data_IF_806196610986
#
_entry.id   IF_806196610986
#
_cell.length_a   1.000
_cell.length_b   1.000
_cell.length_c   1.000
_cell.angle_alpha   90.00
_cell.angle_beta   90.00
_cell.angle_gamma   90.00
#
_symmetry.space_group_name_H-M   'P 1'
#
loop_
_entity.id
_entity.type
_entity.pdbx_description
1 polymer ?
#
# COMPACT_ATOMS: atom_id res chain seq x y z
N UNK A 1 56.78 -9.50 62.31
CA UNK A 1 57.51 -10.19 60.85
C UNK A 1 57.18 -9.84 60.29
N UNK A 2 57.74 -8.68 59.46
CA UNK A 2 58.77 -8.60 58.62
C UNK A 2 58.72 -9.67 57.14
N UNK A 3 58.31 -9.26 55.87
CA UNK A 3 59.04 -9.04 55.10
C UNK A 3 59.48 -10.15 54.52
N UNK A 4 59.19 -10.05 52.80
CA UNK A 4 59.86 -10.48 51.60
C UNK A 4 58.73 -12.03 51.04
N UNK A 5 58.49 -11.07 49.91
CA UNK A 5 58.53 -11.85 48.33
C UNK A 5 59.94 -12.24 47.80
N UNK A 6 59.76 -13.30 47.25
CA UNK A 6 60.89 -13.57 46.01
C UNK A 6 59.67 -13.99 44.44
N UNK A 7 60.38 -12.80 43.99
CA UNK A 7 59.99 -13.46 42.56
C UNK A 7 60.53 -14.75 41.83
N UNK A 8 60.18 -15.55 41.47
CA UNK A 8 60.40 -15.94 40.06
C UNK A 8 60.35 -15.77 38.41
N UNK A 9 61.49 -16.00 37.71
CA UNK A 9 61.31 -15.30 36.32
C UNK A 9 61.49 -15.89 35.08
N UNK A 10 60.04 -15.80 34.84
CA UNK A 10 60.73 -15.72 32.92
C UNK A 10 60.74 -16.81 32.26
N UNK A 11 60.22 -17.26 31.19
CA UNK A 11 60.22 -17.77 30.01
C UNK A 11 59.38 -17.13 29.12
N UNK A 12 60.08 -16.10 28.17
CA UNK A 12 59.39 -15.71 27.19
C UNK A 12 59.58 -16.59 26.05
N UNK A 13 58.49 -16.69 25.23
CA UNK A 13 58.16 -17.44 24.19
C UNK A 13 57.37 -15.85 23.10
N UNK A 14 58.47 -15.20 22.66
CA UNK A 14 57.50 -13.84 21.43
C UNK A 14 57.25 -14.96 20.38
N UNK A 15 56.18 -15.14 20.30
CA UNK A 15 55.91 -15.19 18.47
C UNK A 15 54.82 -14.36 18.58
N UNK A 16 54.82 -13.46 17.49
CA UNK A 16 54.70 -12.41 17.10
C UNK A 16 53.66 -13.09 15.41
N UNK A 17 52.13 -13.04 15.60
CA UNK A 17 52.03 -12.69 14.58
C UNK A 17 50.23 -12.03 14.53
N UNK A 18 50.31 -11.30 13.40
CA UNK A 18 49.11 -10.29 13.25
C UNK A 18 47.99 -11.13 13.11
N UNK A 19 46.91 -10.63 13.64
CA UNK A 19 45.74 -11.08 13.37
C UNK A 19 44.84 -9.59 13.80
N UNK A 20 43.84 -8.84 12.66
CA UNK A 20 43.39 -7.92 13.51
C UNK A 20 42.26 -8.33 14.08
N UNK A 21 42.03 -8.02 15.40
CA UNK A 21 41.11 -7.56 16.37
C UNK A 21 40.11 -7.02 15.98
N UNK A 22 38.94 -6.87 14.84
CA UNK A 22 37.94 -6.08 14.58
C UNK A 22 36.90 -6.15 15.34
N UNK A 23 36.94 -5.68 16.59
CA UNK A 23 35.66 -5.66 17.27
C UNK A 23 34.82 -5.44 16.19
N UNK A 24 33.46 -6.31 16.21
CA UNK A 24 32.79 -5.93 15.87
C UNK A 24 31.98 -4.82 16.88
N UNK A 25 31.54 -3.82 16.50
CA UNK A 25 30.48 -3.19 16.75
C UNK A 25 29.41 -3.63 16.92
N UNK A 26 28.59 -4.50 18.27
CA UNK A 26 27.48 -4.69 17.93
C UNK A 26 26.88 -2.87 17.90
N UNK A 27 26.33 -3.04 16.60
CA UNK A 27 25.27 -2.46 16.30
C UNK A 27 24.07 -2.69 17.19
N UNK A 28 23.67 -1.24 18.26
CA UNK A 28 22.61 -1.13 19.31
C UNK A 28 21.71 -1.55 18.37
N UNK A 29 20.42 -2.19 18.19
CA UNK A 29 19.43 -2.49 17.41
C UNK A 29 18.42 -1.17 18.17
N UNK A 30 18.56 -0.13 17.21
CA UNK A 30 17.90 1.47 17.73
C UNK A 30 16.40 1.06 17.89
N UNK A 31 15.91 1.02 19.17
CA UNK A 31 14.73 0.76 19.40
C UNK A 31 13.57 1.63 18.90
N UNK A 32 12.94 1.10 17.90
CA UNK A 32 11.76 2.10 17.41
C UNK A 32 10.86 2.80 18.01
N UNK A 33 11.47 4.29 17.66
CA UNK A 33 10.72 4.96 19.24
C UNK A 33 9.40 6.11 18.96
N UNK A 34 8.65 5.14 18.02
CA UNK A 34 7.52 5.18 17.38
C UNK A 34 7.06 7.14 17.00
N UNK A 35 8.67 7.88 16.82
CA UNK A 35 8.10 8.70 16.27
C UNK A 35 8.13 8.79 14.49
N UNK A 36 6.98 9.70 14.33
CA UNK A 36 6.90 9.80 12.81
C UNK A 36 7.93 10.64 12.54
N UNK A 37 7.95 12.26 12.76
CA UNK A 37 8.75 13.04 12.47
C UNK A 37 10.37 12.82 13.18
N UNK A 38 11.45 12.12 12.94
CA UNK A 38 12.64 12.37 13.16
C UNK A 38 13.55 13.26 13.67
N UNK A 39 13.90 13.47 14.85
CA UNK A 39 15.02 14.80 15.03
C UNK A 39 15.83 15.31 13.96
N UNK A 40 16.07 15.08 12.92
CA UNK A 40 17.00 15.42 11.48
C UNK A 40 15.95 16.05 10.86
N UNK A 41 14.46 15.40 10.56
CA UNK A 41 13.24 16.20 10.04
C UNK A 41 13.19 15.13 8.67
N UNK A 42 13.72 13.87 8.84
CA UNK A 42 13.12 12.75 8.36
C UNK A 42 11.84 12.17 8.55
N UNK A 43 10.90 12.22 7.63
CA UNK A 43 9.51 11.30 8.19
C UNK A 43 9.52 10.10 8.27
N UNK A 44 9.33 9.54 9.17
CA UNK A 44 9.45 7.35 9.48
C UNK A 44 8.30 7.37 8.96
N UNK A 45 7.98 6.72 7.52
CA UNK A 45 6.88 6.37 6.72
C UNK A 45 6.19 4.75 7.32
N UNK A 46 6.75 4.22 7.56
CA UNK A 46 5.89 2.94 8.53
C UNK A 46 5.25 4.03 9.89
N UNK A 47 5.92 4.62 11.13
CA UNK A 47 5.30 4.91 11.98
C UNK A 47 3.89 5.68 11.60
N UNK A 48 4.47 6.56 10.54
CA UNK A 48 3.12 7.49 10.07
C UNK A 48 1.93 6.56 9.61
N UNK A 49 2.08 5.39 8.82
CA UNK A 49 1.28 4.60 8.37
C UNK A 49 0.60 4.11 9.89
N UNK A 50 1.59 3.28 10.75
CA UNK A 50 1.05 3.14 12.28
C UNK A 50 0.38 3.52 12.65
N UNK A 51 0.47 4.80 12.84
CA UNK A 51 -0.30 5.69 13.61
C UNK A 51 -2.18 5.47 13.51
N UNK A 52 -2.91 5.28 14.60
CA UNK A 52 -4.15 5.10 15.01
C UNK A 52 -5.14 6.28 14.35
N UNK A 53 -5.79 6.06 13.64
CA UNK A 53 -6.41 6.97 13.29
C UNK A 53 -5.74 7.78 11.57
N UNK A 54 -4.63 7.02 11.21
CA UNK A 54 -3.97 7.81 10.16
C UNK A 54 -4.45 7.24 8.44
N UNK A 55 -4.36 8.27 7.74
CA UNK A 55 -4.49 8.66 6.69
C UNK A 55 -3.43 8.65 5.66
N UNK A 56 -3.44 7.93 4.66
CA UNK A 56 -2.50 7.57 3.49
C UNK A 56 -3.45 7.60 2.42
N UNK A 57 -2.67 7.80 0.93
CA UNK A 57 -3.57 7.81 -0.24
C UNK A 57 -2.47 6.89 -1.28
N UNK A 58 -3.49 6.24 -2.31
CA UNK A 58 -2.87 5.24 -3.64
C UNK A 58 -3.30 6.17 -4.12
N UNK A 59 -2.31 7.21 -4.99
CA UNK A 59 -2.24 7.93 -5.77
C UNK A 59 -1.55 7.34 -7.45
N UNK A 60 -2.15 8.11 -8.54
CA UNK A 60 -1.54 8.04 -9.39
C UNK A 60 -2.04 9.11 -10.81
N UNK A 61 -1.09 9.43 -11.10
CA UNK A 61 -0.93 10.66 -12.61
C UNK A 61 -1.99 9.84 -13.63
N UNK A 62 -2.20 10.51 -14.52
CA UNK A 62 -2.39 10.52 -15.92
C UNK A 62 -1.80 9.79 -16.50
N UNK A 63 -1.55 8.75 -17.21
CA UNK A 63 -0.79 8.16 -18.53
C UNK A 63 -0.11 9.22 -19.35
N UNK A 64 -0.47 10.06 -19.52
CA UNK A 64 0.19 11.32 -20.51
C UNK A 64 1.18 12.26 -19.80
N UNK A 65 1.25 11.97 -18.83
CA UNK A 65 2.42 13.22 -17.64
C UNK A 65 3.46 11.56 -17.60
N UNK A 66 4.64 12.03 -18.31
CA UNK A 66 5.96 11.53 -18.09
C UNK A 66 6.71 11.62 -17.15
N UNK A 67 6.50 12.47 -16.27
CA UNK A 67 7.43 13.46 -15.21
C UNK A 67 7.80 12.57 -14.49
N UNK A 68 6.81 10.86 -13.81
CA UNK A 68 7.74 10.07 -12.87
C UNK A 68 7.56 10.46 -11.79
N UNK A 69 6.71 11.32 -10.95
CA UNK A 69 6.73 12.17 -9.89
C UNK A 69 5.63 12.51 -9.31
N UNK A 70 5.23 12.79 -7.86
CA UNK A 70 4.12 12.82 -7.46
C UNK A 70 3.63 14.43 -7.82
N UNK A 71 2.39 14.46 -8.16
CA UNK A 71 1.87 15.98 -8.72
C UNK A 71 0.94 16.36 -7.58
N UNK A 72 0.83 17.46 -7.51
CA UNK A 72 -0.30 18.50 -6.67
C UNK A 72 -1.96 17.50 -7.12
N UNK A 73 -2.22 17.49 -8.31
CA UNK A 73 -3.26 17.19 -9.12
C UNK A 73 -3.61 15.64 -9.50
N UNK A 74 -2.18 15.07 -8.97
CA UNK A 74 -2.20 13.13 -8.62
C UNK A 74 -3.60 12.97 -8.25
N UNK A 75 -4.25 11.98 -8.94
CA UNK A 75 -5.62 11.39 -8.83
C UNK A 75 -5.32 10.54 -7.65
N UNK A 76 -6.54 10.46 -6.69
CA UNK A 76 -6.37 9.30 -5.44
C UNK A 76 -7.37 8.18 -5.81
N UNK A 77 -6.76 7.47 -5.97
CA UNK A 77 -7.34 5.89 -6.57
C UNK A 77 -8.02 5.20 -5.41
N UNK A 78 -7.37 5.49 -3.97
CA UNK A 78 -7.99 4.59 -3.04
C UNK A 78 -7.47 5.77 -1.93
N UNK A 79 -8.19 5.58 -0.62
CA UNK A 79 -8.35 5.93 0.44
C UNK A 79 -7.71 5.03 1.84
N UNK A 80 -6.44 4.94 2.42
CA UNK A 80 -5.91 3.86 3.07
C UNK A 80 -5.82 4.61 4.63
N UNK A 81 -7.03 3.81 5.46
CA UNK A 81 -7.48 4.48 6.51
C UNK A 81 -6.92 3.10 7.81
N UNK A 82 -5.90 3.54 8.69
CA UNK A 82 -5.22 2.88 9.81
C UNK A 82 -6.42 2.67 11.08
N UNK A 83 -6.77 1.68 11.45
CA UNK A 83 -7.71 2.39 12.92
C UNK A 83 -7.33 0.82 13.54
N UNK A 84 -6.89 0.82 14.70
CA UNK A 84 -6.21 -0.40 15.36
C UNK A 84 -4.98 -1.26 14.54
N UNK A 85 -4.33 -0.65 14.10
CA UNK A 85 -3.40 -1.46 13.57
C UNK A 85 -3.15 -2.42 11.99
N UNK A 86 -4.89 -2.25 11.39
CA UNK A 86 -5.47 -2.91 10.59
C UNK A 86 -6.05 -1.71 9.35
N UNK A 87 -5.68 -1.75 8.35
CA UNK A 87 -5.46 -0.89 7.09
C UNK A 87 -6.98 -1.37 6.26
N UNK A 88 -7.86 -0.25 6.14
CA UNK A 88 -8.88 -0.62 5.14
C UNK A 88 -9.08 0.33 4.31
N UNK A 89 -9.09 0.10 3.04
CA UNK A 89 -8.86 0.90 1.47
C UNK A 89 -9.98 1.11 0.54
N UNK A 90 -10.59 2.23 0.88
CA UNK A 90 -11.73 2.38 0.02
C UNK A 90 -11.24 2.80 -1.02
N UNK A 91 -12.11 2.15 -2.06
CA UNK A 91 -12.10 2.99 -3.75
C UNK A 91 -12.42 3.94 -3.77
N UNK A 92 -11.81 5.20 -4.24
CA UNK A 92 -12.01 6.30 -4.93
C UNK A 92 -11.67 6.79 -6.04
N UNK A 93 -11.27 5.59 -7.05
CA UNK A 93 -11.84 5.75 -8.50
C UNK A 93 -10.24 5.64 -9.14
N UNK A 94 -10.20 4.54 -10.17
CA UNK A 94 -9.27 4.68 -11.07
C UNK A 94 -10.00 4.63 -12.76
N UNK A 95 -10.08 5.37 -13.84
CA UNK A 95 -10.42 5.27 -14.77
C UNK A 95 -12.44 5.74 -15.07
N UNK A 96 -12.85 6.14 -14.03
CA UNK A 96 -14.39 7.08 -13.86
C UNK A 96 -13.83 8.82 -13.64
N UNK A 97 -15.03 9.65 -14.11
CA UNK A 97 -14.93 11.02 -14.67
C UNK A 97 -14.75 11.65 -13.81
N UNK A 98 -14.76 11.27 -12.51
CA UNK A 98 -14.44 12.09 -11.46
C UNK A 98 -13.68 11.67 -9.93
N UNK A 99 -12.63 11.11 -10.39
CA UNK A 99 -11.17 10.48 -9.49
C UNK A 99 -10.78 12.02 -8.74
N UNK A 100 -10.77 12.38 -7.38
CA UNK A 100 -10.30 13.42 -6.37
C UNK A 100 -9.13 13.63 -6.45
N UNK A 101 -8.81 14.69 -7.19
CA UNK A 101 -7.23 15.51 -7.14
C UNK A 101 -6.80 15.43 -5.75
N UNK A 102 -5.35 15.14 -5.16
CA UNK A 102 -4.69 15.12 -4.08
C UNK A 102 -4.95 16.95 -3.55
N UNK A 103 -5.15 17.74 -4.66
CA UNK A 103 -5.31 19.06 -3.77
C UNK A 103 -6.61 19.44 -3.52
N UNK A 104 -7.05 18.91 -3.80
CA UNK A 104 -8.62 18.81 -3.16
C UNK A 104 -9.20 18.52 -1.98
N UNK A 105 -7.97 17.62 -1.18
CA UNK A 105 -8.43 17.84 0.24
C UNK A 105 -7.41 18.13 1.26
N UNK A 106 -6.76 19.75 0.45
CA UNK A 106 -6.15 20.27 1.96
C UNK A 106 -7.20 21.03 2.31
N UNK A 107 -8.30 21.30 2.37
CA UNK A 107 -8.96 22.07 3.02
C UNK A 107 -10.37 20.69 3.76
N UNK A 108 -9.73 19.25 3.76
CA UNK A 108 -10.53 18.28 4.50
C UNK A 108 -9.92 18.24 5.87
N UNK A 109 -10.88 17.96 6.49
CA UNK A 109 -10.31 17.44 8.12
C UNK A 109 -10.18 15.64 7.57
N UNK A 110 -9.33 14.90 8.61
CA UNK A 110 -9.21 13.62 8.02
C UNK A 110 -10.21 12.57 7.86
N UNK A 111 -11.69 12.97 9.04
CA UNK A 111 -12.52 12.61 9.13
C UNK A 111 -13.65 12.37 8.15
N UNK A 112 -13.57 13.77 7.52
CA UNK A 112 -14.15 14.35 6.17
C UNK A 112 -13.48 12.79 4.96
N UNK A 113 -12.32 13.09 5.22
CA UNK A 113 -11.71 12.52 4.10
C UNK A 113 -11.89 11.20 3.87
N UNK A 114 -12.26 10.24 5.46
CA UNK A 114 -12.60 8.96 5.51
C UNK A 114 -13.78 8.80 5.14
N UNK A 115 -14.87 9.49 5.48
CA UNK A 115 -16.71 9.91 5.47
C UNK A 115 -16.66 9.70 3.85
N UNK A 116 -15.67 10.41 2.91
CA UNK A 116 -15.35 10.43 1.13
C UNK A 116 -15.23 9.55 0.68
N UNK A 117 -13.92 8.95 1.20
CA UNK A 117 -13.62 7.49 1.40
C UNK A 117 -14.84 6.49 1.57
N UNK A 118 -15.40 6.25 2.23
CA UNK A 118 -16.57 4.97 2.39
C UNK A 118 -17.94 5.91 1.62
N UNK A 119 -18.07 6.66 1.27
CA UNK A 119 -19.25 7.08 0.27
C UNK A 119 -18.83 7.33 -1.04
N UNK A 120 -17.66 7.02 -1.51
CA UNK A 120 -17.07 7.17 -2.57
C UNK A 120 -17.13 5.39 -2.95
N UNK A 121 -16.55 4.16 -2.32
CA UNK A 121 -16.19 3.55 -2.30
C UNK A 121 -17.64 2.68 -3.16
N UNK A 122 -18.50 2.99 -1.62
CA UNK A 122 -20.14 2.44 -1.63
C UNK A 122 -20.96 2.84 -3.68
N UNK A 123 -20.46 4.20 -3.66
CA UNK A 123 -21.05 4.70 -5.08
C UNK A 123 -20.18 4.00 -6.15
N UNK A 124 -19.22 3.93 -6.37
CA UNK A 124 -18.33 2.99 -7.54
C UNK A 124 -18.86 1.75 -7.63
N UNK A 125 -18.72 0.83 -6.41
CA UNK A 125 -18.96 -0.31 -6.42
C UNK A 125 -20.83 -1.10 -6.37
N UNK A 126 -21.71 -0.20 -6.02
CA UNK A 126 -23.20 -0.08 -6.72
C UNK A 126 -23.45 0.52 -8.05
N UNK A 127 -22.27 1.34 -8.60
CA UNK A 127 -22.44 1.85 -9.98
C UNK A 127 -22.14 0.65 -10.61
N UNK A 128 -20.79 0.15 -10.32
CA UNK A 128 -20.53 -1.51 -10.97
C UNK A 128 -21.21 -2.53 -11.00
N UNK A 129 -21.73 -2.82 -10.09
CA UNK A 129 -22.96 -3.82 -9.92
C UNK A 129 -24.19 -3.96 -10.53
N UNK A 130 -24.37 -2.01 -10.92
CA UNK A 130 -25.62 -1.99 -11.66
C UNK A 130 -25.01 -1.91 -13.21
N UNK A 131 -24.26 -1.74 -13.43
CA UNK A 131 -23.57 -2.16 -15.19
C UNK A 131 -23.75 -3.28 -15.15
N UNK A 132 -23.02 -4.15 -14.55
CA UNK A 132 -22.94 -5.79 -14.63
C UNK A 132 -24.24 -6.32 -14.90
N UNK A 133 -25.04 -6.08 -13.94
CA UNK A 133 -26.86 -6.25 -13.68
C UNK A 133 -27.32 -5.83 -15.02
N UNK A 134 -26.81 -4.66 -15.70
CA UNK A 134 -27.64 -4.72 -17.17
C UNK A 134 -27.03 -5.36 -18.10
N UNK A 135 -25.66 -5.21 -18.26
CA UNK A 135 -24.69 -5.81 -19.38
C UNK A 135 -25.50 -7.74 -19.32
N UNK A 136 -25.11 -8.43 -17.94
CA UNK A 136 -25.89 -9.86 -18.17
C UNK A 136 -27.32 -10.05 -18.35
N UNK A 137 -28.05 -9.32 -18.32
CA UNK A 137 -29.11 -9.13 -18.06
C UNK A 137 -29.53 -9.36 -19.77
N UNK A 138 -29.13 -8.35 -20.45
CA UNK A 138 -28.78 -7.99 -21.89
C UNK A 138 -28.18 -9.70 -22.28
N UNK A 139 -27.35 -9.95 -22.04
CA UNK A 139 -26.89 -11.46 -22.10
C UNK A 139 -27.74 -12.24 -22.05
N UNK A 140 -28.46 -12.68 -21.29
CA UNK A 140 -29.00 -13.67 -20.58
C UNK A 140 -30.70 -13.64 -21.66
N UNK A 141 -31.20 -12.49 -21.63
CA UNK A 141 -32.36 -12.23 -22.41
C UNK A 141 -32.28 -12.83 -24.01
N UNK A 142 -31.30 -12.84 -24.42
CA UNK A 142 -30.43 -13.35 -25.82
C UNK A 142 -29.99 -14.84 -25.73
N UNK A 143 -30.26 -15.52 -24.83
CA UNK A 143 -30.09 -16.84 -25.00
C UNK A 143 -30.96 -17.65 -25.66
N UNK A 144 -32.75 -16.99 -25.76
CA UNK A 144 -33.82 -17.66 -26.46
C UNK A 144 -34.03 -17.71 -27.86
N UNK A 145 -32.82 -16.73 -28.10
CA UNK A 145 -33.07 -16.93 -29.75
C UNK A 145 -32.67 -16.96 -30.92
N UNK A 146 -31.67 -18.20 -30.09
CA UNK A 146 -30.79 -19.07 -31.31
C UNK A 146 -30.86 -20.73 -30.67
N UNK A 147 -31.63 -21.62 -31.11
CA UNK A 147 -31.71 -22.97 -30.69
C UNK A 147 -30.61 -24.14 -30.09
N UNK A 148 -29.58 -23.16 -29.56
CA UNK A 148 -28.40 -23.93 -28.69
C UNK A 148 -28.84 -23.73 -27.43
N UNK A 149 -28.74 -24.74 -26.54
CA UNK A 149 -28.63 -25.00 -25.50
C UNK A 149 -28.63 -24.06 -24.57
N UNK A 150 -29.01 -23.58 -23.46
CA UNK A 150 -28.37 -22.43 -22.37
C UNK A 150 -27.12 -22.39 -22.25
N UNK A 151 -25.85 -21.85 -22.72
CA UNK A 151 -25.19 -21.84 -22.20
C UNK A 151 -24.76 -21.27 -20.60
N UNK A 152 -24.55 -22.58 -19.92
CA UNK A 152 -24.80 -22.18 -18.39
C UNK A 152 -24.17 -21.20 -17.64
N UNK A 153 -22.69 -21.02 -18.15
CA UNK A 153 -22.22 -19.87 -18.12
C UNK A 153 -22.87 -18.25 -17.96
N UNK A 154 -23.66 -18.29 -19.23
CA UNK A 154 -23.97 -16.57 -18.94
C UNK A 154 -25.14 -17.27 -18.31
N UNK A 155 -26.03 -18.16 -17.75
CA UNK A 155 -26.93 -17.80 -16.51
C UNK A 155 -25.74 -17.85 -15.45
N UNK A 156 -25.17 -18.22 -15.37
CA UNK A 156 -24.32 -18.15 -14.33
C UNK A 156 -23.61 -17.02 -13.34
N UNK A 157 -23.56 -16.32 -14.96
CA UNK A 157 -22.60 -14.87 -14.82
C UNK A 157 -24.15 -13.61 -14.23
N UNK A 158 -25.01 -14.02 -15.33
CA UNK A 158 -26.38 -13.44 -14.49
C UNK A 158 -26.48 -13.43 -13.01
N UNK A 159 -26.92 -14.32 -12.35
CA UNK A 159 -27.56 -14.97 -11.20
C UNK A 159 -26.30 -14.31 -10.22
N UNK A 160 -25.04 -14.45 -10.95
CA UNK A 160 -24.19 -13.94 -9.99
C UNK A 160 -24.05 -12.28 -10.06
N UNK A 161 -24.47 -11.93 -10.58
CA UNK A 161 -24.63 -10.33 -11.28
C UNK A 161 -25.97 -9.83 -10.26
N UNK A 162 -26.91 -10.57 -10.53
CA UNK A 162 -28.38 -10.70 -9.89
C UNK A 162 -27.59 -10.24 -8.39
N UNK A 163 -27.17 -11.23 -7.92
CA UNK A 163 -26.80 -11.28 -6.11
C UNK A 163 -25.69 -10.15 -5.40
N UNK A 164 -24.89 -10.05 -6.37
CA UNK A 164 -23.95 -8.92 -5.95
C UNK A 164 -25.00 -8.19 -5.35
N UNK A 165 -24.52 -7.69 -3.88
CA UNK A 165 -24.74 -6.34 -3.19
C UNK A 165 -23.47 -5.93 -2.95
N UNK A 166 -23.89 -4.50 -2.52
CA UNK A 166 -22.20 -3.16 -1.90
C UNK A 166 -21.70 -4.68 -0.55
N UNK A 167 -20.49 -4.74 -0.48
CA UNK A 167 -19.72 -4.82 0.81
C UNK A 167 -18.44 -3.55 0.70
N UNK A 168 -18.79 -3.34 2.42
CA UNK A 168 -17.43 -2.37 2.78
C UNK A 168 -16.13 -2.94 3.02
N UNK A 169 -14.76 -2.83 2.36
CA UNK A 169 -13.77 -3.39 2.17
C UNK A 169 -13.52 -4.00 3.73
N UNK A 170 -12.44 -5.43 3.81
CA UNK A 170 -12.39 -5.44 5.28
C UNK A 170 -10.82 -4.96 6.01
N UNK A 171 -10.71 -4.63 6.98
CA UNK A 171 -9.70 -4.65 7.37
C UNK A 171 -8.65 -5.21 7.71
N UNK A 172 -7.09 -5.01 7.18
CA UNK A 172 -5.80 -5.71 7.09
C UNK A 172 -5.04 -5.69 7.65
N UNK A 173 -3.95 -6.54 7.81
CA UNK A 173 -2.73 -6.50 8.69
C UNK A 173 -2.14 -5.62 7.31
N UNK A 174 -1.22 -4.55 7.91
CA UNK A 174 -0.12 -3.56 7.05
C UNK A 174 1.33 -4.57 7.24
N UNK A 175 1.73 -5.18 6.00
CA UNK A 175 3.14 -6.11 6.31
C UNK A 175 3.95 -5.45 5.50
N UNK A 176 5.92 -5.25 6.31
CA UNK A 176 6.28 -5.18 6.42
C UNK A 176 7.35 -6.31 5.62
N UNK A 177 8.39 -5.85 4.63
CA UNK A 177 9.02 -7.36 4.01
C UNK A 177 10.64 -6.42 3.81
N UNK A 178 11.61 -7.66 4.74
CA UNK A 178 13.23 -6.89 4.47
C UNK A 178 13.33 -8.19 3.55
N UNK A 179 14.22 -7.55 2.48
CA UNK A 179 15.03 -8.72 1.51
C UNK A 179 15.92 -8.56 2.22
N UNK A 180 16.66 -10.03 2.95
CA UNK A 180 17.47 -10.40 3.22
C UNK A 180 19.12 -10.01 2.03
N UNK A 181 20.02 -9.65 2.60
CA UNK A 181 21.44 -9.23 1.71
C UNK A 181 21.67 -7.97 0.99
N UNK A 182 21.53 -7.09 2.15
CA UNK A 182 22.13 -5.77 2.08
C UNK A 182 21.49 -4.57 0.56
N UNK A 183 20.40 -4.67 0.03
CA UNK A 183 19.77 -4.58 -1.30
C UNK A 183 18.56 -4.07 -0.33
N UNK A 184 17.43 -2.56 -0.90
CA UNK A 184 16.73 -1.94 -0.68
C UNK A 184 15.80 -2.91 -0.07
N UNK A 185 15.02 -2.36 1.21
CA UNK A 185 14.18 -2.92 2.24
C UNK A 185 12.86 -2.77 1.66
N UNK A 186 11.83 -3.26 1.41
CA UNK A 186 10.59 -2.88 0.70
C UNK A 186 9.70 -3.42 1.22
N UNK A 187 8.68 -1.78 1.34
CA UNK A 187 7.30 -1.65 2.04
C UNK A 187 6.63 -2.54 1.20
N UNK A 188 5.77 -3.69 1.94
CA UNK A 188 4.79 -3.80 1.02
C UNK A 188 2.90 -3.37 1.75
N UNK A 189 2.22 -3.09 0.89
CA UNK A 189 1.10 -2.45 1.60
C UNK A 189 0.23 -3.05 0.48
N UNK A 190 -0.83 -3.78 1.33
CA UNK A 190 -1.87 -4.42 0.84
C UNK A 190 -3.16 -3.08 0.98
N UNK A 191 -2.74 -2.17 0.07
CA UNK A 191 -3.55 -1.12 -0.63
C UNK A 191 -4.55 -1.14 -1.84
N UNK A 192 -4.65 -2.37 -2.55
CA UNK A 192 -5.76 -2.61 -3.62
C UNK A 192 -6.88 -2.37 -2.97
N UNK A 193 -7.44 -2.00 -3.90
CA UNK A 193 -9.13 -1.17 -3.48
C UNK A 193 -10.02 -2.51 -4.43
N UNK A 194 -11.17 -2.59 -3.41
CA UNK A 194 -11.87 -3.75 -3.76
C UNK A 194 -12.43 -3.07 -5.01
N UNK A 195 -12.94 -4.25 -5.82
CA UNK A 195 -13.31 -4.22 -7.35
C UNK A 195 -14.81 -5.56 -7.11
N UNK A 196 -15.31 -5.25 -8.56
CA UNK A 196 -16.02 -6.33 -8.57
C UNK A 196 -15.61 -6.77 -10.25
N UNK A 197 -15.28 -7.81 -10.25
CA UNK A 197 -14.09 -8.94 -10.87
C UNK A 197 -15.07 -9.95 -11.19
N UNK A 198 -14.89 -10.94 -12.65
CA UNK A 198 -14.81 -11.73 -13.17
C UNK A 198 -13.49 -12.69 -12.11
N UNK A 199 -14.22 -13.88 -12.16
CA UNK A 199 -13.61 -15.25 -10.81
C UNK A 199 -14.21 -16.17 -11.79
N UNK A 200 -13.41 -17.33 -11.82
CA UNK A 200 -13.85 -18.96 -11.79
C UNK A 200 -14.35 -19.48 -11.04
N UNK A 201 -15.33 -19.68 -11.55
CA UNK A 201 -16.83 -20.36 -10.57
C UNK A 201 -16.48 -22.03 -9.84
N UNK A 202 -15.90 -22.24 -8.77
CA UNK A 202 -15.63 -22.77 -8.18
C UNK A 202 -15.06 -24.03 -8.58
N UNK A 203 -15.30 -25.55 -9.50
CA UNK A 203 -15.70 -26.58 -10.26
C UNK A 203 -14.99 -26.28 -11.23
N UNK A 204 -15.31 -25.34 -11.85
CA UNK A 204 -15.44 -25.20 -13.16
C UNK A 204 -15.00 -23.87 -13.73
N UNK A 205 -13.58 -24.19 -13.87
CA UNK A 205 -12.53 -22.88 -14.33
C UNK A 205 -13.07 -22.10 -15.74
N UNK A 206 -13.82 -22.92 -16.65
CA UNK A 206 -14.60 -22.24 -18.01
C UNK A 206 -15.52 -21.46 -17.63
N UNK A 207 -15.96 -21.41 -16.39
CA UNK A 207 -17.05 -20.44 -15.87
C UNK A 207 -16.51 -19.35 -15.36
N UNK A 208 -16.90 -18.14 -15.76
CA UNK A 208 -16.73 -16.82 -14.61
C UNK A 208 -17.97 -16.46 -13.89
N UNK A 209 -17.74 -16.04 -13.05
CA UNK A 209 -18.71 -15.41 -12.30
C UNK A 209 -18.41 -14.31 -11.49
N UNK A 210 -19.47 -13.16 -11.38
CA UNK A 210 -19.10 -11.77 -10.72
C UNK A 210 -18.79 -11.63 -9.15
N UNK A 211 -17.35 -11.36 -8.67
CA UNK A 211 -17.38 -10.88 -6.99
C UNK A 211 -17.43 -9.94 -7.00
N UNK A 212 -17.66 -9.60 -5.85
CA UNK A 212 -16.59 -8.22 -5.16
C UNK A 212 -15.30 -8.97 -4.58
N UNK A 213 -14.32 -8.74 -5.24
CA UNK A 213 -12.74 -9.22 -4.98
C UNK A 213 -12.33 -7.92 -3.88
N UNK A 214 -12.12 -8.30 -3.06
CA UNK A 214 -11.49 -7.76 -1.40
C UNK A 214 -9.95 -7.88 -2.06
N UNK A 215 -9.43 -7.11 -2.72
CA UNK A 215 -7.62 -7.20 -2.79
C UNK A 215 -6.70 -7.56 -1.63
N UNK A 216 -7.45 -8.69 -0.71
CA UNK A 216 -6.82 -8.60 0.44
C UNK A 216 -5.55 -9.62 0.28
N UNK A 217 -5.22 -10.47 -0.87
CA UNK A 217 -3.99 -10.87 -1.28
C UNK A 217 -2.52 -10.35 -2.03
N UNK A 218 -3.44 -9.20 -2.08
CA UNK A 218 -2.95 -8.28 -4.03
C UNK A 218 -2.44 -6.68 -2.85
N UNK A 219 -1.27 -6.10 -3.15
CA UNK A 219 -0.84 -5.04 -2.86
C UNK A 219 0.70 -4.10 -3.23
N UNK A 220 1.01 -3.23 -2.89
CA UNK A 220 1.78 -2.99 -3.79
C UNK A 220 3.27 -2.41 -3.10
N UNK A 221 4.33 -3.08 -3.88
CA UNK A 221 5.80 -3.00 -2.93
C UNK A 221 6.41 -1.50 -3.51
N UNK A 222 7.11 -1.01 -2.79
CA UNK A 222 7.14 0.25 -2.74
C UNK A 222 8.39 0.24 -2.40
N UNK A 223 8.63 1.25 -3.67
CA UNK A 223 10.44 1.15 -4.09
C UNK A 223 11.42 1.85 -3.67
N UNK A 224 10.80 3.37 -4.24
CA UNK A 224 11.88 4.78 -4.21
C UNK A 224 10.75 6.00 -3.26
N UNK A 225 11.24 6.47 -2.64
CA UNK A 225 10.86 7.53 -2.25
C UNK A 225 10.30 8.72 -3.11
N UNK A 226 9.10 9.35 -2.94
CA UNK A 226 8.81 10.52 -3.76
C UNK A 226 9.50 12.12 -3.28
N UNK A 227 9.45 12.41 -4.13
CA UNK A 227 10.15 13.69 -4.01
C UNK A 227 8.70 14.52 -2.82
N UNK A 228 8.94 15.94 -1.71
CA UNK A 228 7.75 16.37 -0.96
C UNK A 228 7.10 17.56 -1.62
N UNK A 229 6.06 17.42 -1.53
CA UNK A 229 5.25 18.18 -2.78
C UNK A 229 4.33 18.92 -1.71
N UNK A 230 3.85 20.23 -2.58
CA UNK A 230 3.19 21.03 -1.55
C UNK A 230 1.57 21.25 -2.50
N UNK A 231 0.51 21.20 -2.13
CA UNK A 231 -0.59 20.72 -2.87
C UNK A 231 -1.47 22.83 -2.48
N UNK A 232 -0.53 23.20 -1.91
CA UNK A 232 -1.40 24.45 -1.31
C UNK A 232 -1.03 24.80 0.29
N UNK A 233 -1.83 24.09 0.96
CA UNK A 233 -1.97 24.32 2.56
C UNK A 233 -1.26 22.84 2.84
N UNK A 234 -0.95 22.12 2.74
CA UNK A 234 -0.87 20.86 3.26
C UNK A 234 0.35 20.11 2.16
N UNK A 235 1.08 19.35 2.88
CA UNK A 235 2.51 18.83 1.91
C UNK A 235 1.70 17.12 2.27
N UNK A 236 2.54 16.90 1.15
CA UNK A 236 2.42 15.20 0.87
C UNK A 236 3.47 15.03 0.63
N UNK A 237 4.34 13.73 1.37
CA UNK A 237 5.25 12.37 0.78
C UNK A 237 4.87 11.00 0.76
N UNK A 238 5.77 10.12 0.33
CA UNK A 238 5.72 8.88 0.00
C UNK A 238 6.43 8.14 -0.59
N UNK A 239 6.14 7.01 -1.19
CA UNK A 239 6.71 5.99 -1.78
C UNK A 239 6.60 5.35 -3.24
N UNK A 240 6.76 5.23 -4.17
CA UNK A 240 6.14 5.20 -5.77
C UNK A 240 5.84 3.62 -5.33
N UNK A 241 5.16 2.55 -5.65
CA UNK A 241 5.27 1.52 -6.11
C UNK A 241 5.66 0.76 -7.62
N UNK A 242 5.99 -0.12 -7.41
CA UNK A 242 7.07 -0.45 -7.89
C UNK A 242 6.49 -0.98 -9.50
N UNK A 243 6.70 -0.66 -10.82
CA UNK A 243 5.78 -0.51 -11.59
C UNK A 243 5.69 -1.81 -12.34
N UNK A 244 4.67 -2.30 -12.49
CA UNK A 244 4.32 -4.03 -13.24
C UNK A 244 4.85 -3.78 -14.99
N UNK A 245 5.38 -5.12 -15.47
CA UNK A 245 5.55 -4.89 -17.05
C UNK A 245 4.74 -4.15 -17.66
N UNK A 246 3.57 -4.30 -16.84
CA UNK A 246 2.30 -3.76 -18.02
C UNK A 246 1.56 -2.63 -17.66
N UNK A 247 2.03 -1.89 -17.05
CA UNK A 247 1.68 -0.46 -16.53
C UNK A 247 2.74 0.31 -16.46
N UNK A 248 2.97 1.09 -16.70
CA UNK A 248 3.83 2.15 -17.24
C UNK A 248 3.52 3.73 -15.87
N UNK A 249 2.10 3.80 -15.59
CA UNK A 249 1.67 5.38 -15.15
C UNK A 249 2.27 5.09 -13.73
N UNK A 250 2.69 6.14 -13.46
CA UNK A 250 3.48 6.37 -12.01
C UNK A 250 1.99 6.32 -10.89
N UNK A 251 2.74 5.35 -10.06
CA UNK A 251 1.80 5.23 -8.70
C UNK A 251 2.86 5.26 -7.42
N UNK A 252 1.88 5.83 -6.53
CA UNK A 252 2.74 5.90 -4.90
C UNK A 252 1.62 5.64 -4.19
N UNK A 253 1.88 5.48 -2.92
CA UNK A 253 1.41 5.69 -1.47
C UNK A 253 1.98 6.85 -0.87
N UNK A 254 1.43 7.97 -0.62
CA UNK A 254 1.55 9.17 0.22
C UNK A 254 0.91 9.41 1.32
N UNK A 255 1.51 10.25 2.42
CA UNK A 255 0.85 10.33 3.48
C UNK A 255 0.85 11.48 3.78
N UNK A 256 0.21 12.78 4.31
CA UNK A 256 0.28 14.30 4.86
C UNK A 256 1.73 14.33 5.68
N UNK A 257 2.59 15.28 5.40
CA UNK A 257 3.67 15.48 5.90
C UNK A 257 3.56 16.44 6.76
N UNK A 258 4.14 15.92 8.20
CA UNK A 258 3.97 17.15 9.39
C UNK A 258 4.65 18.08 8.95
N UNK A 259 4.47 19.40 9.45
CA UNK A 259 5.65 20.33 9.47
C UNK A 259 7.11 20.18 9.91
N UNK A 260 8.09 20.46 8.77
CA UNK A 260 9.28 20.33 8.92
C UNK A 260 9.83 19.22 8.82
N UNK A 261 9.25 18.43 8.09
CA UNK A 261 9.42 17.24 6.69
C UNK A 261 10.69 17.85 5.92
N UNK A 262 11.50 17.34 6.15
CA UNK A 262 12.44 17.08 4.88
C UNK A 262 12.56 16.58 4.14
N UNK A 263 12.73 15.30 4.50
CA UNK A 263 12.89 13.73 3.52
C UNK A 263 11.46 13.05 3.93
N UNK A 264 11.77 11.44 3.85
CA UNK A 264 11.33 10.37 3.93
C UNK A 264 12.25 9.31 4.28
N UNK A 265 11.85 8.25 5.26
CA UNK A 265 12.75 7.31 5.24
C UNK A 265 11.45 5.76 5.48
N UNK A 266 12.00 4.89 4.99
CA UNK A 266 10.71 3.76 4.89
C UNK A 266 10.81 3.19 6.76
N UNK A 267 11.76 3.96 7.69
CA UNK A 267 10.99 3.24 9.35
C UNK A 267 11.62 1.90 9.31
N UNK A 268 11.78 1.14 8.36
CA UNK A 268 12.57 -0.29 8.50
C UNK A 268 13.67 -0.39 8.68
N UNK A 269 14.53 0.33 9.59
CA UNK A 269 15.45 0.60 10.30
C UNK A 269 17.34 0.15 8.98
N UNK A 270 18.35 -0.01 9.06
CA UNK A 270 18.99 0.28 8.34
C UNK A 270 20.63 -0.54 8.72
#
# INVERSE_FOLDING_TARGET
>A
MKKILPLLIIFALFVTACGGNKEAEKKEEKKDDGKILQDDGMLNFKNALEKDGAVAYLLSNNSADKSGKLQPDSRVEGIIVNENGKITVYNTGYHYEKSIKLNQLDDLSEDIVKENGVNGDKAIIEKKIQEARAVYKINYENINTNDNKSDDAVIKRYESAVNLKYRAPEPKDLIYKMKDQGEEKAIFINALPNDVEEVGYKDDENISVLKIVDGKDNGFTLTEPTDLISTGKKQYIGYKTKANENNSDFRAIAVEAPKGTKGITSGLDQ
#
